data_IF_495269109342
#
_entry.id   IF_495269109342
#
_cell.length_a   1.000
_cell.length_b   1.000
_cell.length_c   1.000
_cell.angle_alpha   90.00
_cell.angle_beta   90.00
_cell.angle_gamma   90.00
#
_symmetry.space_group_name_H-M   'P 1'
#
loop_
_entity.id
_entity.type
_entity.pdbx_description
1 polymer ?
#
# COMPACT_ATOMS: atom_id res chain seq x y z
N UNK A 1 -21.24 6.78 -6.00
CA UNK A 1 -19.96 5.76 -6.51
C UNK A 1 -20.48 4.36 -5.58
N UNK A 2 -21.21 3.22 -5.90
CA UNK A 2 -21.33 2.00 -4.84
C UNK A 2 -19.72 1.65 -4.76
N UNK A 3 -19.32 1.96 -2.99
CA UNK A 3 -17.91 1.09 -3.03
C UNK A 3 -17.87 -0.41 -3.46
N UNK A 4 -17.21 -0.92 -3.47
CA UNK A 4 -16.35 -2.34 -3.62
C UNK A 4 -16.86 -2.98 -2.35
N UNK A 5 -18.10 -3.98 -1.83
CA UNK A 5 -17.28 -4.36 -0.81
C UNK A 5 -16.02 -5.33 -0.52
N UNK A 6 -15.07 -5.20 0.01
CA UNK A 6 -14.04 -5.46 -0.28
C UNK A 6 -13.57 -6.82 1.07
N UNK A 7 -13.30 -8.14 0.50
CA UNK A 7 -12.99 -9.17 1.41
C UNK A 7 -11.37 -8.81 2.42
N UNK A 8 -11.75 -9.41 3.34
CA UNK A 8 -10.44 -8.96 4.57
C UNK A 8 -9.15 -8.61 3.98
N UNK A 9 -8.71 -9.89 2.79
CA UNK A 9 -7.43 -10.37 2.53
C UNK A 9 -7.17 -8.93 1.78
N UNK A 10 -8.25 -8.45 0.94
CA UNK A 10 -7.95 -7.37 0.09
C UNK A 10 -7.95 -5.77 0.66
N UNK A 11 -8.46 -5.47 1.55
CA UNK A 11 -7.67 -5.23 2.97
C UNK A 11 -6.19 -4.67 2.69
N UNK A 12 -6.03 -5.95 3.51
CA UNK A 12 -4.75 -6.20 3.84
C UNK A 12 -4.19 -5.64 2.71
N UNK A 13 -3.87 -6.29 1.56
CA UNK A 13 -3.13 -6.04 0.32
C UNK A 13 -3.45 -4.63 0.22
N UNK A 14 -4.58 -3.76 -0.20
CA UNK A 14 -4.32 -2.26 -0.38
C UNK A 14 -3.45 -1.63 0.84
N UNK A 15 -3.88 -1.93 2.23
CA UNK A 15 -3.17 -1.36 3.31
C UNK A 15 -1.53 -1.25 3.27
N UNK A 16 -1.24 -2.59 2.90
CA UNK A 16 0.16 -3.13 2.44
C UNK A 16 0.85 -2.35 1.37
N UNK A 17 -0.18 -2.04 -0.29
CA UNK A 17 0.76 -0.89 -0.77
C UNK A 17 0.46 0.34 -0.21
N UNK A 18 -0.63 0.88 0.31
CA UNK A 18 -0.31 2.27 0.99
C UNK A 18 1.05 2.60 2.37
N UNK A 19 0.90 1.56 2.92
CA UNK A 19 1.83 1.64 4.66
C UNK A 19 2.95 0.84 4.06
N UNK A 20 3.13 -0.10 3.55
CA UNK A 20 3.96 -1.31 3.78
C UNK A 20 4.04 -2.12 4.62
N UNK A 21 4.58 -3.55 4.84
CA UNK A 21 4.58 -4.53 5.89
C UNK A 21 4.56 -4.20 7.37
N UNK A 22 5.54 -3.38 7.40
CA UNK A 22 6.28 -3.18 8.62
C UNK A 22 5.16 -2.23 9.40
N UNK A 23 5.09 -1.25 9.00
CA UNK A 23 3.66 -0.28 9.71
C UNK A 23 2.52 -1.07 9.63
N UNK A 24 1.62 -1.50 8.66
CA UNK A 24 0.56 -2.71 8.91
C UNK A 24 0.98 -4.00 9.93
N UNK A 25 2.11 -4.88 10.13
CA UNK A 25 2.20 -5.34 11.59
C UNK A 25 2.30 -4.36 12.75
N UNK A 26 3.06 -3.35 13.01
CA UNK A 26 3.06 -2.43 14.29
C UNK A 26 1.87 -2.00 14.60
N UNK A 27 0.51 -1.55 13.53
CA UNK A 27 -0.67 -1.14 14.10
C UNK A 27 -1.32 -2.43 15.05
N UNK A 28 -1.22 -4.26 14.90
CA UNK A 28 -1.81 -4.65 15.32
C UNK A 28 -0.75 -5.89 16.14
N UNK A 29 0.04 -4.79 16.80
CA UNK A 29 1.00 -5.51 18.35
C UNK A 29 2.28 -6.42 17.88
N UNK A 30 2.67 -6.52 16.56
CA UNK A 30 3.36 -7.74 16.30
C UNK A 30 4.49 -6.67 15.67
N UNK A 31 5.46 -6.54 17.61
CA UNK A 31 6.82 -5.94 17.33
C UNK A 31 7.38 -6.40 16.13
N UNK A 32 8.10 -5.93 15.36
CA UNK A 32 9.15 -6.38 14.25
C UNK A 32 10.09 -7.32 14.61
N UNK A 33 9.56 -7.92 14.40
CA UNK A 33 10.63 -9.35 15.01
C UNK A 33 11.25 -9.80 13.32
N UNK A 34 12.25 -10.26 13.18
CA UNK A 34 13.33 -10.16 12.19
C UNK A 34 12.71 -11.26 11.00
N UNK A 35 11.68 -11.66 11.23
CA UNK A 35 10.42 -11.98 10.21
C UNK A 35 9.09 -12.04 10.25
N UNK A 36 9.25 -10.41 9.72
CA UNK A 36 8.35 -9.66 9.31
C UNK A 36 7.24 -10.21 8.07
N UNK A 37 6.70 -11.16 8.05
CA UNK A 37 6.17 -11.86 7.55
C UNK A 37 4.52 -12.26 7.46
N UNK A 38 3.93 -11.05 8.43
CA UNK A 38 2.76 -11.40 8.88
C UNK A 38 2.14 -10.46 7.81
N UNK A 39 2.27 -9.27 7.78
CA UNK A 39 1.65 -8.05 7.03
C UNK A 39 1.27 -8.96 5.90
N UNK A 40 2.17 -9.15 4.73
CA UNK A 40 1.99 -10.30 3.75
C UNK A 40 1.39 -11.44 3.61
N UNK A 41 1.69 -12.42 4.95
CA UNK A 41 0.94 -13.22 4.46
C UNK A 41 -0.83 -13.46 4.90
N UNK A 42 -1.30 -11.76 6.16
CA UNK A 42 -2.20 -11.87 5.89
C UNK A 42 -3.39 -10.70 4.70
N UNK A 43 -2.59 -10.26 3.64
CA UNK A 43 -3.33 -9.91 2.48
C UNK A 43 -2.87 -11.01 1.23
N UNK A 44 -3.09 -12.49 1.62
CA UNK A 44 -2.49 -13.72 0.41
C UNK A 44 -3.96 -14.12 0.13
N UNK A 45 -4.09 -13.95 -0.85
CA UNK A 45 -5.37 -14.14 -1.48
C UNK A 45 -5.73 -15.60 -1.30
N UNK A 46 -6.76 -16.20 -0.83
CA UNK A 46 -7.49 -17.59 -0.41
C UNK A 46 -7.50 -18.37 -1.27
N UNK A 47 -7.89 -18.06 -2.83
CA UNK A 47 -8.06 -18.82 -3.96
C UNK A 47 -6.57 -19.65 -4.18
N UNK A 48 -5.41 -18.26 -4.17
CA UNK A 48 -4.09 -19.25 -4.31
C UNK A 48 -3.12 -19.91 -3.27
N UNK A 49 -3.62 -19.87 -2.33
CA UNK A 49 -2.83 -20.04 -0.70
C UNK A 49 -3.32 -20.45 -0.22
N UNK A 50 -2.93 -21.60 0.19
CA UNK A 50 -3.28 -23.43 0.83
C UNK A 50 -2.91 -23.26 2.25
N UNK A 51 -1.66 -22.33 2.69
CA UNK A 51 -1.79 -22.15 4.15
C UNK A 51 -1.67 -20.20 4.58
N UNK A 52 -3.35 -20.26 5.00
CA UNK A 52 -3.38 -19.06 4.94
C UNK A 52 -3.45 -18.59 6.44
N UNK A 53 -2.55 -17.42 6.75
CA UNK A 53 -2.57 -16.62 8.28
C UNK A 53 -3.82 -15.96 8.09
N UNK A 54 -4.16 -16.22 9.40
CA UNK A 54 -6.07 -15.94 9.65
C UNK A 54 -5.07 -14.06 9.89
N UNK A 55 -5.71 -13.30 9.32
CA UNK A 55 -5.43 -11.76 9.49
C UNK A 55 -6.41 -11.30 10.79
N UNK A 56 -6.10 -9.78 11.18
CA UNK A 56 -6.37 -9.11 12.35
C UNK A 56 -7.85 -8.93 12.57
N UNK A 57 -8.58 -8.56 11.09
CA UNK A 57 -9.88 -8.29 11.13
C UNK A 57 -10.91 -9.51 10.76
N UNK A 58 -10.08 -11.09 10.78
CA UNK A 58 -11.11 -11.97 11.09
C UNK A 58 -10.81 -12.44 12.19
N UNK A 59 -9.92 -12.11 13.26
CA UNK A 59 -9.71 -12.27 14.69
C UNK A 59 -10.92 -11.95 15.17
N UNK A 60 -10.95 -10.41 14.65
CA UNK A 60 -11.68 -9.51 15.23
C UNK A 60 -13.31 -9.78 14.84
N UNK A 61 -13.48 -10.07 13.64
CA UNK A 61 -15.14 -10.65 13.80
C UNK A 61 -15.22 -11.97 14.21
N UNK A 62 -14.49 -13.12 14.48
CA UNK A 62 -14.67 -14.03 15.76
C UNK A 62 -15.15 -13.61 16.98
N UNK A 63 -14.29 -12.71 17.46
CA UNK A 63 -14.37 -12.62 18.73
C UNK A 63 -15.62 -11.50 18.64
N UNK A 64 -16.42 -10.70 18.10
CA UNK A 64 -17.39 -9.93 18.10
C UNK A 64 -18.41 -11.39 17.87
N UNK A 65 -18.29 -12.48 17.08
CA UNK A 65 -19.22 -13.05 16.66
C UNK A 65 -19.24 -13.81 18.17
N UNK A 66 -18.41 -14.26 18.92
CA UNK A 66 -18.56 -15.15 20.15
C UNK A 66 -18.64 -14.10 21.03
N UNK A 67 -19.15 -12.60 21.61
CA UNK A 67 -19.45 -11.51 22.02
C UNK A 67 -21.08 -11.26 22.06
N UNK A 68 -21.58 -11.55 20.57
CA UNK A 68 -22.82 -11.67 19.86
C UNK A 68 -23.19 -12.53 20.97
N UNK A 69 -22.71 -14.23 20.48
CA UNK A 69 -23.44 -15.79 21.05
C UNK A 69 -23.41 -15.58 22.39
N UNK A 70 -22.62 -15.14 23.39
CA UNK A 70 -22.93 -14.99 24.62
C UNK A 70 -24.22 -13.77 25.37
N UNK A 71 -24.61 -12.56 24.43
CA UNK A 71 -25.42 -11.56 24.72
C UNK A 71 -24.41 -10.48 25.21
N UNK A 72 -23.85 -10.31 24.65
CA UNK A 72 -22.61 -8.62 24.51
C UNK A 72 -23.08 -8.56 23.23
N UNK A 73 -24.10 -8.38 22.29
CA UNK A 73 -24.24 -7.61 21.48
C UNK A 73 -24.32 -6.04 21.28
N UNK A 74 -24.63 -5.04 22.88
CA UNK A 74 -24.32 -4.28 22.78
C UNK A 74 -22.67 -3.61 22.90
N UNK A 75 -21.57 -4.42 23.60
CA UNK A 75 -20.37 -3.99 22.96
C UNK A 75 -19.86 -4.16 22.28
N UNK A 76 -20.03 -5.13 20.93
CA UNK A 76 -20.06 -4.99 19.81
C UNK A 76 -20.85 -3.78 19.14
N UNK A 77 -21.68 -3.43 19.47
CA UNK A 77 -22.35 -1.96 18.60
C UNK A 77 -21.56 -0.76 19.23
N UNK A 78 -20.80 -0.19 20.49
CA UNK A 78 -19.79 -0.09 21.06
C UNK A 78 -19.03 0.54 20.45
N UNK A 79 -18.06 -0.65 19.76
CA UNK A 79 -16.82 -0.97 19.46
C UNK A 79 -16.70 -0.68 18.04
N UNK A 80 -17.71 -1.36 16.92
CA UNK A 80 -18.38 -0.64 15.81
C UNK A 80 -18.07 0.99 15.76
N UNK A 81 -19.21 1.43 16.70
CA UNK A 81 -19.46 2.81 16.79
C UNK A 81 -17.87 3.68 17.51
N UNK A 82 -17.19 3.06 17.89
CA UNK A 82 -15.73 3.57 17.98
C UNK A 82 -15.31 3.34 16.66
N UNK A 83 -14.78 2.27 16.02
CA UNK A 83 -14.17 2.22 14.74
C UNK A 83 -14.44 3.40 13.96
N UNK A 84 -15.93 3.65 13.78
CA UNK A 84 -17.14 4.75 12.89
C UNK A 84 -16.24 6.27 13.21
N UNK A 85 -15.47 6.55 14.18
CA UNK A 85 -15.17 7.61 14.53
C UNK A 85 -13.44 7.94 13.93
N UNK A 86 -13.20 6.74 13.37
CA UNK A 86 -12.44 7.25 12.13
C UNK A 86 -12.35 7.65 10.90
N UNK A 87 -13.52 7.67 10.84
CA UNK A 87 -14.18 8.04 9.39
C UNK A 87 -14.72 9.66 8.87
N UNK A 88 -14.67 10.58 10.47
CA UNK A 88 -15.28 11.72 10.69
C UNK A 88 -14.07 12.73 9.91
N UNK A 89 -14.81 13.44 9.27
CA UNK A 89 -14.66 14.49 7.82
C UNK A 89 -13.45 15.03 8.00
N UNK A 90 -12.27 15.72 8.59
CA UNK A 90 -11.73 16.36 9.01
C UNK A 90 -10.09 15.41 8.84
N UNK A 91 -9.90 14.21 8.82
CA UNK A 91 -8.59 14.01 8.51
C UNK A 91 -8.47 13.87 6.82
N UNK A 92 -7.44 14.96 6.38
CA UNK A 92 -7.10 15.01 5.35
C UNK A 92 -6.00 13.88 4.60
N UNK A 93 -6.90 12.87 4.35
CA UNK A 93 -6.24 11.90 4.45
C UNK A 93 -5.41 12.17 2.93
N UNK A 94 -4.43 12.27 2.64
CA UNK A 94 -3.37 12.38 1.77
C UNK A 94 -4.19 12.01 0.25
N UNK A 95 -4.73 12.25 -0.48
CA UNK A 95 -5.45 11.54 -1.98
C UNK A 95 -4.42 10.53 -2.21
N UNK A 96 -4.77 9.52 -2.36
CA UNK A 96 -4.21 8.52 -3.03
C UNK A 96 -3.64 8.75 -4.10
N UNK A 97 -2.12 9.41 -4.88
CA UNK A 97 -1.75 9.23 -6.16
C UNK A 97 -2.93 8.69 -6.75
N UNK A 98 -3.43 9.29 -8.50
CA UNK A 98 -4.26 9.08 -8.93
C UNK A 98 -3.79 7.98 -9.60
N UNK A 99 -4.56 6.54 -9.39
CA UNK A 99 -3.86 5.37 -10.06
C UNK A 99 -4.01 5.56 -11.74
N UNK A 100 -3.03 5.31 -12.26
CA UNK A 100 -2.83 5.52 -13.64
C UNK A 100 -3.35 4.77 -14.46
N UNK A 101 -3.88 4.61 -15.91
CA UNK A 101 -4.77 3.82 -16.41
C UNK A 101 -4.14 2.39 -16.80
N UNK A 102 -2.68 2.13 -16.54
CA UNK A 102 -1.74 1.19 -17.18
C UNK A 102 -0.82 0.95 -16.05
N UNK A 103 -0.09 -0.21 -15.90
CA UNK A 103 1.01 -0.31 -15.06
C UNK A 103 2.12 0.25 -15.13
N UNK A 104 2.06 0.39 -16.96
CA UNK A 104 3.54 1.02 -17.10
C UNK A 104 3.41 2.25 -16.50
N UNK A 105 2.38 2.99 -16.54
CA UNK A 105 2.51 4.81 -16.58
C UNK A 105 2.75 4.74 -14.52
N UNK A 106 1.60 3.59 -14.19
CA UNK A 106 2.55 3.31 -12.38
C UNK A 106 3.85 3.06 -12.31
N UNK A 107 4.40 2.19 -13.21
CA UNK A 107 5.91 2.10 -13.16
C UNK A 107 7.17 3.61 -13.41
N UNK A 108 6.66 4.17 -14.25
CA UNK A 108 7.01 5.25 -14.66
C UNK A 108 6.68 6.59 -13.64
N UNK A 109 5.78 6.63 -13.30
CA UNK A 109 5.43 7.39 -12.08
C UNK A 109 5.86 8.40 -10.84
N UNK A 110 7.05 7.07 -10.89
CA UNK A 110 8.26 6.99 -9.96
C UNK A 110 9.56 7.15 -10.65
N UNK A 111 9.77 7.64 -11.72
CA UNK A 111 10.81 8.08 -12.78
C UNK A 111 10.50 9.29 -13.56
N UNK A 112 10.15 10.61 -13.03
CA UNK A 112 9.27 11.63 -13.79
C UNK A 112 10.47 12.16 -14.76
N UNK A 113 11.93 11.85 -14.81
CA UNK A 113 12.56 11.98 -16.07
C UNK A 113 12.70 11.06 -16.43
N UNK A 114 12.61 9.62 -16.73
CA UNK A 114 12.93 8.89 -17.41
C UNK A 114 11.33 8.54 -18.04
N UNK A 115 10.44 8.98 -17.71
CA UNK A 115 8.80 9.03 -18.68
C UNK A 115 8.69 10.79 -19.25
N UNK A 116 9.63 11.44 -18.99
CA UNK A 116 9.89 12.63 -19.52
C UNK A 116 10.58 12.70 -21.14
N UNK A 117 11.62 12.01 -21.22
CA UNK A 117 12.39 10.83 -22.00
C UNK A 117 11.90 10.19 -23.10
N UNK A 118 10.97 9.33 -22.17
CA UNK A 118 9.86 8.07 -22.96
C UNK A 118 8.96 8.83 -23.79
N UNK A 119 8.42 9.76 -22.98
CA UNK A 119 7.12 10.94 -24.29
C UNK A 119 7.81 11.97 -25.05
N UNK A 120 9.03 12.07 -24.63
CA UNK A 120 9.95 13.28 -25.98
C UNK A 120 10.33 12.30 -27.16
N UNK A 121 10.45 11.26 -26.94
CA UNK A 121 10.72 10.17 -28.41
C UNK A 121 8.92 9.75 -29.22
N UNK A 122 7.93 9.59 -28.26
CA UNK A 122 6.64 8.99 -28.60
C UNK A 122 6.01 10.36 -29.46
N UNK A 123 6.74 11.80 -28.62
CA UNK A 123 5.93 12.62 -29.37
C UNK A 123 6.87 13.23 -30.61
N UNK A 124 7.72 12.30 -31.05
CA UNK A 124 8.85 13.05 -32.37
C UNK A 124 9.56 14.15 -32.14
N UNK A 125 9.80 14.58 -30.83
CA UNK A 125 10.01 15.71 -30.07
C UNK A 125 11.99 16.06 -31.46
N UNK A 126 12.13 17.29 -31.67
CA UNK A 126 13.17 17.80 -31.66
C UNK A 126 14.51 16.76 -30.79
N UNK A 127 15.83 16.56 -31.78
CA UNK A 127 16.65 15.35 -31.15
C UNK A 127 17.48 16.06 -30.15
N UNK A 128 17.80 17.90 -29.54
CA UNK A 128 18.04 18.53 -28.58
C UNK A 128 17.53 18.31 -27.81
N UNK A 129 16.10 18.29 -27.83
CA UNK A 129 15.02 18.51 -26.80
C UNK A 129 15.24 16.46 -26.16
N UNK A 130 15.21 15.55 -27.07
CA UNK A 130 15.04 14.57 -26.42
C UNK A 130 16.49 14.05 -25.71
N UNK A 131 17.67 14.35 -26.09
CA UNK A 131 19.33 14.76 -25.99
C UNK A 131 19.10 15.24 -24.28
N UNK A 132 18.55 16.46 -23.98
CA UNK A 132 17.89 17.19 -22.84
C UNK A 132 17.60 15.97 -21.44
N UNK A 133 15.97 15.88 -22.33
CA UNK A 133 15.29 14.64 -21.62
C UNK A 133 16.30 13.30 -20.89
N UNK A 134 17.02 12.99 -22.16
CA UNK A 134 18.12 11.78 -21.78
C UNK A 134 18.89 11.95 -20.38
N UNK A 135 19.35 13.45 -20.64
CA UNK A 135 20.22 13.41 -19.12
C UNK A 135 20.03 13.59 -18.65
N UNK A 136 18.85 14.15 -18.09
CA UNK A 136 18.06 14.68 -17.18
C UNK A 136 17.67 13.24 -16.07
N UNK A 137 17.19 12.28 -17.26
CA UNK A 137 16.81 11.11 -16.83
C UNK A 137 17.97 10.19 -16.30
N UNK A 138 19.78 9.85 -17.21
CA UNK A 138 20.86 9.63 -16.27
C UNK A 138 21.00 10.48 -14.67
N UNK A 139 20.38 11.41 -14.76
CA UNK A 139 20.93 12.23 -13.30
C UNK A 139 20.03 11.47 -12.13
N UNK A 140 18.48 11.53 -12.77
CA UNK A 140 17.86 10.91 -11.82
C UNK A 140 18.10 9.64 -11.34
N UNK A 141 18.41 8.50 -12.37
CA UNK A 141 18.86 7.20 -11.82
C UNK A 141 19.66 6.79 -11.27
N UNK A 142 21.38 7.92 -11.27
CA UNK A 142 22.52 8.43 -10.27
C UNK A 142 21.88 8.63 -9.25
N UNK A 143 21.64 9.73 -8.93
CA UNK A 143 20.75 10.38 -7.55
C UNK A 143 19.94 9.42 -6.61
N UNK A 144 19.78 8.20 -7.47
CA UNK A 144 18.44 6.98 -7.03
C UNK A 144 19.11 6.42 -6.50
N UNK A 145 20.38 5.86 -7.07
CA UNK A 145 21.52 4.50 -7.04
C UNK A 145 22.73 4.98 -5.91
N UNK A 146 22.62 6.66 -5.23
CA UNK A 146 23.41 7.25 -4.91
C UNK A 146 22.85 6.70 -3.23
N UNK A 147 21.56 7.07 -3.05
CA UNK A 147 20.65 6.86 -2.00
C UNK A 147 20.65 5.78 -1.48
N UNK A 148 20.40 4.86 -2.51
CA UNK A 148 20.22 3.14 -2.06
C UNK A 148 21.74 2.63 -1.40
N UNK A 149 22.86 2.95 -2.14
CA UNK A 149 24.37 2.90 -1.14
C UNK A 149 24.31 3.75 -0.04
N UNK A 150 24.38 4.74 0.05
CA UNK A 150 24.27 5.39 1.60
C UNK A 150 23.17 4.58 2.21
N UNK A 151 21.62 4.00 2.24
CA UNK A 151 21.25 3.26 2.78
C UNK A 151 21.51 2.04 3.00
N UNK A 152 22.37 1.56 2.62
CA UNK A 152 22.89 0.44 2.21
C UNK A 152 24.25 0.17 3.10
N UNK A 153 25.19 1.13 3.27
CA UNK A 153 26.53 1.47 3.59
C UNK A 153 26.36 1.90 4.56
N UNK A 154 25.27 2.12 5.46
CA UNK A 154 24.59 2.64 6.89
C UNK A 154 24.18 1.60 7.67
N UNK A 155 23.86 0.15 7.36
CA UNK A 155 24.05 -0.93 7.89
C UNK A 155 25.38 -2.57 8.65
#
# INVERSE_FOLDING_TARGET
MNEPNLQPWQIFHIALKAFGPKIISACFGNKASKYSRSGYDWAQDPTYTTKRCRNPLEMTHDFFSRLVAAGYGYVVRSAIRYLETTLEPDLKIPSPKRILSTVEKEMLADYPALNAYHQAIKDDCQIEKIKACEQEAIDEIRRTTIKVEQERGQQ
#
